data_IF_379468677014
#
_entry.id   IF_379468677014
#
_cell.length_a   1.000
_cell.length_b   1.000
_cell.length_c   1.000
_cell.angle_alpha   90.00
_cell.angle_beta   90.00
_cell.angle_gamma   90.00
#
_symmetry.space_group_name_H-M   'P 1'
#
loop_
_entity.id
_entity.type
_entity.pdbx_description
1 polymer ?
#
# COMPACT_ATOMS: atom_id res chain seq x y z
N UNK A 1 -1.13 20.48 -10.10
CA UNK A 1 0.30 20.30 -9.07
C UNK A 1 0.88 20.93 -9.15
N UNK A 2 2.05 21.22 -8.36
CA UNK A 2 3.12 21.96 -7.58
C UNK A 2 4.53 21.32 -9.31
N UNK A 3 4.73 22.54 -9.77
CA UNK A 3 5.71 22.43 -10.64
C UNK A 3 6.70 22.92 -10.04
N UNK A 4 7.95 21.97 -10.06
CA UNK A 4 9.38 21.75 -9.58
C UNK A 4 10.28 22.58 -10.46
N UNK A 5 10.86 23.98 -9.69
CA UNK A 5 11.35 24.91 -10.48
C UNK A 5 12.39 24.10 -11.04
N UNK A 6 13.23 24.75 -12.80
CA UNK A 6 14.28 23.90 -13.14
C UNK A 6 15.61 23.98 -12.00
N UNK A 7 15.15 25.38 -12.22
CA UNK A 7 16.87 25.65 -11.18
C UNK A 7 17.40 25.24 -10.00
N UNK A 8 15.83 24.52 -9.23
CA UNK A 8 15.99 23.84 -7.75
C UNK A 8 16.70 22.61 -7.86
N UNK A 9 17.73 22.49 -7.37
CA UNK A 9 18.53 21.31 -6.74
C UNK A 9 19.35 21.46 -5.39
N UNK A 10 19.15 20.93 -4.48
CA UNK A 10 19.08 20.88 -3.17
C UNK A 10 18.68 19.03 -2.64
N UNK A 11 19.79 18.46 -1.49
CA UNK A 11 18.98 17.53 -0.49
C UNK A 11 18.98 18.01 0.28
N UNK A 12 17.50 17.18 1.16
CA UNK A 12 17.76 17.78 2.54
C UNK A 12 17.31 16.72 3.17
N UNK A 13 17.77 16.63 4.41
CA UNK A 13 18.08 15.02 5.55
C UNK A 13 17.00 15.69 6.97
N UNK A 14 16.22 14.57 6.62
CA UNK A 14 14.88 15.08 7.32
C UNK A 14 15.15 13.80 8.68
N UNK A 15 14.98 14.59 10.12
CA UNK A 15 14.74 13.64 11.04
C UNK A 15 13.56 13.96 12.23
N UNK A 16 12.31 13.72 12.14
CA UNK A 16 11.30 14.27 12.71
C UNK A 16 10.69 13.16 13.66
N UNK A 17 10.62 13.59 14.89
CA UNK A 17 10.34 12.58 16.08
C UNK A 17 8.81 12.80 15.71
N UNK A 18 8.38 13.28 15.39
CA UNK A 18 6.77 13.23 15.04
C UNK A 18 5.97 14.09 13.93
N UNK A 19 5.05 13.43 13.13
CA UNK A 19 4.61 14.42 11.95
C UNK A 19 2.97 13.76 12.31
N UNK A 20 2.09 14.38 11.77
CA UNK A 20 0.65 14.56 12.21
C UNK A 20 0.12 14.86 10.85
N UNK A 21 -0.37 13.91 10.29
CA UNK A 21 -1.48 13.66 8.87
C UNK A 21 -2.58 13.16 9.39
N UNK A 22 -3.20 14.04 9.13
CA UNK A 22 -4.68 13.73 9.29
C UNK A 22 -5.27 13.27 10.69
N UNK A 23 -6.00 11.94 10.54
CA UNK A 23 -5.73 10.98 12.23
C UNK A 23 -4.71 10.68 12.49
N UNK A 24 -3.26 10.44 11.87
CA UNK A 24 -2.28 9.17 12.04
C UNK A 24 -1.35 10.29 12.54
N UNK A 25 -0.71 9.71 13.06
CA UNK A 25 0.37 10.02 14.22
C UNK A 25 2.01 9.16 13.67
N UNK A 26 2.44 9.62 12.75
CA UNK A 26 4.07 9.03 12.27
C UNK A 26 4.90 9.53 12.84
N UNK A 27 5.86 8.67 14.01
CA UNK A 27 6.80 9.12 14.77
C UNK A 27 8.68 8.23 14.01
N UNK A 28 9.07 8.98 14.82
CA UNK A 28 10.54 8.69 14.31
C UNK A 28 10.82 8.58 12.64
N UNK A 29 10.44 9.66 11.90
CA UNK A 29 10.17 10.25 10.59
C UNK A 29 11.47 10.71 10.40
N UNK A 30 12.56 9.49 9.27
CA UNK A 30 13.89 9.70 8.84
C UNK A 30 13.79 9.54 7.72
N UNK A 31 14.59 9.90 6.88
CA UNK A 31 15.11 10.14 5.44
C UNK A 31 15.90 11.45 4.82
N UNK A 32 15.24 11.07 3.29
CA UNK A 32 16.33 12.15 2.75
C UNK A 32 15.22 12.44 1.29
N UNK A 33 15.16 14.12 1.37
CA UNK A 33 14.25 14.29 0.20
C UNK A 33 15.61 15.10 -0.30
N UNK A 34 15.19 15.08 -2.18
CA UNK A 34 16.28 15.31 -3.16
C UNK A 34 14.99 15.75 -4.26
N UNK A 35 15.18 17.12 -4.39
CA UNK A 35 15.12 17.91 -5.79
C UNK A 35 15.93 18.26 -6.46
N UNK A 36 15.81 17.94 -7.70
CA UNK A 36 16.78 17.80 -9.34
C UNK A 36 15.87 17.70 -10.13
N UNK A 37 16.25 18.25 -10.89
CA UNK A 37 15.47 17.91 -12.48
C UNK A 37 14.15 18.19 -12.72
N UNK A 38 13.79 19.09 -11.97
CA UNK A 38 12.05 18.89 -11.91
C UNK A 38 11.69 17.84 -11.71
N UNK A 39 12.32 17.47 -10.59
CA UNK A 39 11.70 16.18 -9.46
C UNK A 39 11.52 16.40 -7.94
N UNK A 40 10.88 15.81 -7.07
CA UNK A 40 11.17 15.57 -5.82
C UNK A 40 11.04 13.74 -5.79
N UNK A 41 12.70 13.44 -5.21
CA UNK A 41 12.47 11.98 -4.35
C UNK A 41 12.31 12.03 -3.25
N UNK A 42 11.79 11.10 -2.82
CA UNK A 42 12.06 11.09 -1.16
C UNK A 42 12.70 9.45 -1.02
N UNK A 43 13.75 9.38 -0.36
CA UNK A 43 14.71 8.11 -0.19
C UNK A 43 14.75 7.40 1.14
N UNK A 44 14.51 6.31 0.75
CA UNK A 44 14.26 5.83 1.92
C UNK A 44 13.54 6.06 3.04
N UNK A 45 12.93 7.04 3.04
CA UNK A 45 11.90 7.49 4.42
C UNK A 45 11.09 5.90 5.11
N UNK A 46 11.73 6.44 6.33
CA UNK A 46 11.47 5.19 7.34
C UNK A 46 10.46 6.22 8.69
N UNK A 47 9.41 5.49 9.24
CA UNK A 47 8.57 5.95 10.12
C UNK A 47 7.82 4.44 10.42
N UNK A 48 7.12 5.06 11.60
CA UNK A 48 6.60 3.85 12.64
C UNK A 48 5.47 4.86 12.78
N UNK A 49 3.85 4.11 12.73
CA UNK A 49 2.84 4.84 12.71
C UNK A 49 1.93 3.87 12.76
N UNK A 50 0.37 3.70 13.00
CA UNK A 50 -0.54 2.91 13.42
C UNK A 50 -0.53 1.52 14.02
N UNK A 51 0.73 1.26 14.82
CA UNK A 51 1.38 -0.02 14.80
C UNK A 51 2.44 -0.42 13.98
N UNK A 52 2.45 0.66 12.94
CA UNK A 52 3.64 -1.05 11.83
C UNK A 52 4.81 0.40 11.50
N UNK A 53 5.93 -0.44 11.34
CA UNK A 53 6.99 -0.08 11.08
C UNK A 53 6.89 0.17 9.18
N UNK A 54 7.06 1.37 8.59
CA UNK A 54 6.78 1.50 7.47
C UNK A 54 8.49 2.02 6.89
N UNK A 55 8.53 1.71 5.62
CA UNK A 55 9.53 2.15 4.53
C UNK A 55 9.07 2.67 3.24
N UNK A 56 9.21 4.13 2.66
CA UNK A 56 8.80 4.23 1.15
C UNK A 56 10.13 5.06 1.12
N UNK A 57 9.72 5.04 -0.49
CA UNK A 57 10.62 5.75 -1.80
C UNK A 57 9.62 6.28 -2.45
N UNK A 58 9.60 7.48 -2.70
CA UNK A 58 8.51 8.25 -3.59
C UNK A 58 9.73 9.23 -4.97
N UNK A 59 8.95 9.09 -6.06
CA UNK A 59 9.12 10.17 -6.74
C UNK A 59 8.17 11.20 -7.15
N UNK A 60 8.10 12.54 -7.31
CA UNK A 60 7.31 13.08 -8.14
C UNK A 60 7.86 13.92 -8.82
N UNK A 61 6.97 14.20 -10.34
CA UNK A 61 7.59 15.19 -10.87
C UNK A 61 6.49 15.67 -11.67
N UNK A 62 6.35 16.95 -12.09
CA UNK A 62 5.12 17.68 -12.72
C UNK A 62 6.05 18.79 -13.10
N UNK A 63 5.97 18.59 -14.78
CA UNK A 63 6.48 19.67 -15.68
C UNK A 63 5.69 20.83 -15.72
N UNK A 64 4.32 20.49 -15.98
CA UNK A 64 3.47 21.32 -15.79
C UNK A 64 2.18 21.54 -15.13
N UNK A 65 1.36 22.60 -14.91
CA UNK A 65 0.52 22.30 -14.33
C UNK A 65 -0.35 21.08 -14.69
N UNK A 66 -0.71 20.59 -15.42
CA UNK A 66 -1.70 19.63 -16.09
C UNK A 66 -1.38 18.31 -16.27
N UNK A 67 0.22 18.43 -16.30
CA UNK A 67 1.26 16.88 -16.38
C UNK A 67 2.07 16.37 -15.48
N UNK A 68 1.44 15.92 -13.73
CA UNK A 68 2.21 15.17 -13.27
C UNK A 68 2.52 13.60 -13.36
N UNK A 69 3.32 13.10 -12.79
CA UNK A 69 3.59 11.58 -12.59
C UNK A 69 4.13 11.60 -10.97
N UNK A 70 3.70 10.07 -10.36
CA UNK A 70 4.25 9.68 -8.98
C UNK A 70 4.30 8.44 -9.14
N UNK A 71 5.52 8.04 -8.50
CA UNK A 71 5.90 6.78 -8.50
C UNK A 71 6.55 6.17 -7.06
N UNK A 72 5.99 5.56 -6.37
CA UNK A 72 5.95 5.10 -4.98
C UNK A 72 6.51 3.21 -4.89
N UNK A 73 6.83 3.59 -4.14
CA UNK A 73 7.44 1.90 -3.44
C UNK A 73 7.09 1.77 -1.69
N UNK A 74 6.30 1.32 -1.22
CA UNK A 74 5.85 1.26 0.48
C UNK A 74 5.63 0.52 0.76
N UNK A 75 6.50 -0.16 1.95
CA UNK A 75 6.74 -1.58 2.59
C UNK A 75 6.35 -1.16 3.79
N UNK A 76 4.90 -2.15 4.40
CA UNK A 76 4.44 -1.77 5.71
C UNK A 76 4.90 -3.20 6.52
N UNK A 77 5.05 -3.35 7.90
CA UNK A 77 5.52 -4.22 8.06
C UNK A 77 4.70 -4.09 9.56
N UNK A 78 4.00 -5.45 9.57
CA UNK A 78 3.02 -6.04 10.86
C UNK A 78 2.16 -4.93 10.73
N UNK A 79 1.45 -4.66 10.02
CA UNK A 79 0.39 -3.63 9.84
C UNK A 79 -1.45 -4.09 10.05
N UNK A 80 -1.99 -3.56 10.65
CA UNK A 80 -3.69 -4.18 11.10
C UNK A 80 -4.12 -3.95 10.16
N UNK A 81 -4.57 -4.90 9.49
CA UNK A 81 -5.60 -4.94 7.80
C UNK A 81 -6.69 -3.70 8.24
N UNK A 82 -7.34 -3.73 9.56
CA UNK A 82 -8.52 -2.51 9.77
C UNK A 82 -7.70 -1.12 9.88
N UNK A 83 -6.39 -0.91 10.20
CA UNK A 83 -6.11 0.17 10.28
C UNK A 83 -5.68 0.64 9.21
N UNK A 84 -5.03 -0.09 7.76
CA UNK A 84 -4.43 0.26 6.72
C UNK A 84 -5.82 0.48 5.75
N UNK A 85 -7.04 -0.10 6.11
CA UNK A 85 -7.96 -0.05 4.83
C UNK A 85 -8.25 1.45 5.37
N UNK A 86 -9.01 1.43 6.57
CA UNK A 86 -9.01 3.35 7.13
C UNK A 86 -8.33 3.98 7.03
N UNK A 87 -6.84 4.03 7.21
CA UNK A 87 -6.09 5.04 6.61
C UNK A 87 -5.90 4.95 4.68
N UNK A 88 -6.40 3.99 4.25
CA UNK A 88 -6.66 4.45 2.40
C UNK A 88 -7.90 3.72 2.06
N UNK A 89 -8.61 3.94 1.97
CA UNK A 89 -10.11 3.52 1.65
C UNK A 89 -10.29 2.81 -0.10
N UNK A 90 -9.56 3.64 -0.79
CA UNK A 90 -9.38 3.19 -1.86
C UNK A 90 -8.79 1.82 -2.40
N UNK A 91 -8.52 1.13 -1.22
CA UNK A 91 -8.07 -0.50 -1.40
C UNK A 91 -9.38 -1.14 -0.87
N UNK A 92 -10.37 -0.62 -0.71
CA UNK A 92 -11.45 -1.61 -1.00
C UNK A 92 -11.93 -1.83 -2.60
N UNK A 93 -11.38 -1.04 -3.42
CA UNK A 93 -11.98 -0.58 -4.71
C UNK A 93 -11.05 -1.88 -5.22
N UNK A 94 -9.73 -1.90 -4.54
CA UNK A 94 -8.37 -2.81 -5.45
C UNK A 94 -8.43 -3.90 -5.06
N UNK A 95 -8.57 -4.60 -3.20
CA UNK A 95 -8.81 -5.47 -2.92
C UNK A 95 -9.89 -5.68 -2.19
N UNK A 96 -11.10 -5.83 -2.94
CA UNK A 96 -12.46 -5.98 -1.72
C UNK A 96 -12.35 -6.91 -0.39
N UNK A 97 -11.59 -8.03 -0.85
CA UNK A 97 -11.60 -9.39 0.33
C UNK A 97 -10.91 -8.74 1.61
N UNK A 98 -10.12 -7.91 1.38
CA UNK A 98 -9.73 -7.43 3.01
C UNK A 98 -10.04 -7.16 3.58
N UNK A 99 -11.29 -6.54 4.00
CA UNK A 99 -12.33 -6.24 4.60
C UNK A 99 -12.70 -7.32 5.37
N UNK A 100 -12.70 -8.80 4.82
CA UNK A 100 -13.03 -9.62 5.26
C UNK A 100 -12.14 -10.51 6.30
N UNK A 101 -11.03 -9.71 6.27
CA UNK A 101 -9.72 -10.38 7.38
C UNK A 101 -9.56 -9.45 8.08
N UNK A 102 -9.82 -10.11 9.44
CA UNK A 102 -8.72 -9.80 10.96
C UNK A 102 -7.11 -10.06 11.26
N UNK A 103 -6.53 -9.15 11.86
CA UNK A 103 -4.81 -9.70 11.91
C UNK A 103 -4.33 -8.40 11.65
N UNK A 104 -2.55 -8.66 11.71
CA UNK A 104 -1.69 -7.81 10.93
C UNK A 104 -1.27 -8.71 9.70
N UNK A 105 -0.67 -7.80 8.27
CA UNK A 105 -0.25 -8.51 7.15
C UNK A 105 1.01 -7.71 7.19
N UNK A 106 2.18 -8.34 6.46
CA UNK A 106 3.08 -7.48 5.75
C UNK A 106 2.47 -6.95 4.30
N UNK A 107 2.67 -5.91 4.17
CA UNK A 107 1.95 -5.36 2.49
C UNK A 107 2.97 -4.10 1.82
N UNK A 108 3.23 -4.56 0.80
CA UNK A 108 4.36 -4.09 0.07
C UNK A 108 3.69 -3.60 -1.18
N UNK A 109 3.69 -2.51 -1.74
CA UNK A 109 3.03 -1.79 -3.21
C UNK A 109 4.45 -1.09 -3.60
N UNK A 110 4.32 -1.52 -5.02
CA UNK A 110 5.31 -0.49 -5.66
C UNK A 110 4.23 -0.20 -7.08
N UNK A 111 4.15 1.22 -7.12
CA UNK A 111 3.28 1.53 -8.27
C UNK A 111 3.70 3.01 -8.25
N UNK A 112 2.81 3.16 -10.13
CA UNK A 112 3.50 4.69 -10.51
C UNK A 112 1.89 5.28 -11.54
N UNK A 113 2.40 5.98 -11.46
CA UNK A 113 0.64 6.68 -12.09
C UNK A 113 0.68 7.97 -12.93
N UNK A 114 0.14 8.70 -13.51
CA UNK A 114 0.13 10.05 -13.96
C UNK A 114 -1.28 10.62 -12.83
N UNK A 115 -0.95 12.14 -12.89
CA UNK A 115 -1.83 12.67 -11.74
C UNK A 115 -2.57 13.99 -12.64
N UNK A 116 -3.47 14.26 -11.95
CA UNK A 116 -4.57 15.18 -12.60
C UNK A 116 -3.88 16.29 -12.10
N UNK A 117 -4.65 17.96 -12.12
CA UNK A 117 -4.33 19.06 -11.71
C UNK A 117 -4.45 18.96 -10.40
N UNK A 118 -5.44 18.78 -9.82
CA UNK A 118 -5.26 18.31 -8.61
C UNK A 118 -4.89 17.34 -7.97
N UNK A 119 -3.71 16.85 -8.28
CA UNK A 119 -2.76 15.84 -7.54
C UNK A 119 -3.67 14.27 -7.51
N UNK A 120 -4.97 13.63 -7.75
CA UNK A 120 -5.43 12.70 -7.66
C UNK A 120 -5.02 11.97 -8.96
N UNK A 121 -4.68 10.46 -8.63
CA UNK A 121 -4.33 9.94 -9.13
C UNK A 121 -5.19 9.17 -10.79
N UNK A 122 -4.52 9.35 -11.73
CA UNK A 122 -5.37 8.82 -12.90
C UNK A 122 -5.30 7.47 -13.27
N UNK A 123 -5.96 6.50 -12.53
CA UNK A 123 -6.66 5.12 -12.38
C UNK A 123 -6.50 4.12 -13.64
N UNK A 124 -6.21 4.99 -15.15
CA UNK A 124 -6.16 4.09 -16.08
C UNK A 124 -4.98 4.62 -16.44
N UNK A 125 -4.05 5.42 -15.61
CA UNK A 125 -2.13 5.33 -16.46
C UNK A 125 -1.65 4.20 -14.98
N UNK A 126 -2.90 3.97 -13.84
CA UNK A 126 -1.82 3.22 -12.89
C UNK A 126 -1.18 1.56 -13.43
N UNK A 127 0.40 1.64 -13.02
CA UNK A 127 0.62 0.32 -12.79
C UNK A 127 1.18 -0.16 -11.32
N UNK A 128 1.09 -1.06 -11.52
CA UNK A 128 1.22 -1.28 -9.63
C UNK A 128 1.98 -3.01 -9.57
N UNK A 129 2.55 -3.37 -8.43
CA UNK A 129 2.62 -4.47 -7.89
C UNK A 129 2.99 -4.30 -6.61
N UNK A 130 1.63 -5.50 -6.47
CA UNK A 130 1.15 -5.48 -4.73
C UNK A 130 1.44 -6.69 -4.19
N UNK A 131 1.93 -6.77 -3.18
CA UNK A 131 2.48 -8.33 -2.45
C UNK A 131 1.94 -8.34 -0.58
N UNK A 132 0.89 -8.88 -0.35
CA UNK A 132 0.33 -8.84 0.96
C UNK A 132 0.61 -10.36 1.39
N UNK A 133 1.46 -10.48 2.43
CA UNK A 133 1.72 -11.41 3.32
C UNK A 133 1.00 -11.55 4.94
N UNK A 134 0.26 -12.30 5.11
CA UNK A 134 -0.19 -12.68 6.73
C UNK A 134 0.03 -13.70 7.03
N UNK A 135 -0.09 -13.69 8.51
CA UNK A 135 0.28 -15.59 9.46
C UNK A 135 -0.97 -15.15 10.55
N UNK A 136 -1.55 -15.72 10.64
CA UNK A 136 -2.67 -16.40 11.59
C UNK A 136 -4.25 -15.35 12.08
N UNK A 137 -4.19 -14.82 10.13
CA UNK A 137 -5.39 -14.14 10.04
C UNK A 137 -6.88 -15.02 10.56
N UNK A 138 -8.04 -13.88 10.79
CA UNK A 138 -9.08 -14.48 11.26
C UNK A 138 -9.97 -14.00 9.85
N UNK A 139 -11.05 -14.58 9.27
CA UNK A 139 -11.76 -14.84 8.13
C UNK A 139 -13.08 -14.29 9.25
N UNK A 140 -13.48 -13.13 9.18
CA UNK A 140 -15.12 -12.47 9.38
C UNK A 140 -15.94 -12.85 8.81
N UNK A 141 -16.17 -12.85 7.34
CA UNK A 141 -17.16 -13.17 6.93
C UNK A 141 -17.50 -14.75 6.33
N UNK A 142 -18.45 -15.47 6.90
CA UNK A 142 -19.08 -16.44 6.99
C UNK A 142 -19.29 -16.72 5.32
N UNK A 143 -19.69 -15.63 4.33
CA UNK A 143 -20.02 -16.43 3.21
C UNK A 143 -18.66 -16.33 2.28
N UNK A 144 -17.19 -15.13 2.41
CA UNK A 144 -16.27 -15.95 1.77
C UNK A 144 -15.84 -16.91 2.31
N UNK A 145 -15.91 -17.11 3.85
CA UNK A 145 -15.52 -18.33 4.12
C UNK A 145 -15.98 -19.57 3.50
N UNK A 146 -17.18 -19.67 3.11
CA UNK A 146 -17.98 -20.78 2.42
C UNK A 146 -17.59 -20.75 0.89
N UNK A 147 -17.20 -19.87 0.49
CA UNK A 147 -16.80 -19.82 -0.91
C UNK A 147 -14.97 -20.57 -1.15
N UNK A 148 -14.32 -20.09 -0.01
CA UNK A 148 -12.86 -20.22 0.16
C UNK A 148 -12.91 -21.50 -0.33
N UNK A 149 -13.55 -21.85 0.98
CA UNK A 149 -13.95 -23.30 1.58
C UNK A 149 -14.18 -24.79 0.87
N UNK A 150 -15.14 -24.19 -0.08
CA UNK A 150 -15.61 -24.67 -1.61
C UNK A 150 -14.54 -24.87 -2.73
N UNK A 151 -13.93 -23.70 -2.60
CA UNK A 151 -12.92 -23.72 -3.85
C UNK A 151 -11.65 -24.66 -3.73
N UNK A 152 -11.27 -25.23 -2.13
CA UNK A 152 -9.97 -25.28 -1.68
C UNK A 152 -10.27 -26.81 -1.08
N UNK A 153 -11.88 -27.45 -1.21
CA UNK A 153 -11.93 -28.39 -0.63
C UNK A 153 -11.55 -28.30 1.19
N UNK A 154 -12.13 -27.79 1.82
CA UNK A 154 -11.82 -27.57 3.31
C UNK A 154 -12.78 -28.07 3.70
N UNK A 155 -13.07 -29.27 4.39
CA UNK A 155 -13.85 -30.27 4.96
C UNK A 155 -13.77 -29.94 6.38
N UNK A 156 -14.59 -29.61 7.00
CA UNK A 156 -14.92 -29.87 8.17
C UNK A 156 -13.86 -28.36 9.48
N UNK A 157 -13.74 -27.90 9.05
CA UNK A 157 -12.95 -26.40 10.04
C UNK A 157 -14.08 -26.04 11.04
N UNK A 158 -13.64 -25.91 12.38
CA UNK A 158 -14.55 -25.05 13.00
C UNK A 158 -14.00 -23.70 13.71
N UNK A 159 -13.01 -23.56 12.89
CA UNK A 159 -12.23 -21.91 12.80
C UNK A 159 -11.93 -21.07 11.42
N UNK A 160 -12.56 -20.24 11.65
CA UNK A 160 -12.04 -19.54 10.07
C UNK A 160 -11.26 -18.53 10.58
N UNK A 161 -9.66 -19.63 10.56
CA UNK A 161 -8.19 -19.05 11.03
C UNK A 161 -7.63 -19.40 9.71
N UNK A 162 -6.60 -18.25 9.14
CA UNK A 162 -5.80 -18.72 7.87
C UNK A 162 -4.75 -18.55 8.91
N UNK A 163 -3.87 -19.98 8.53
CA UNK A 163 -2.85 -20.19 9.30
C UNK A 163 -1.31 -19.01 8.50
N UNK A 164 -1.64 -19.53 6.90
CA UNK A 164 -0.71 -18.01 6.39
C UNK A 164 -1.26 -18.13 5.13
N UNK A 165 -1.11 -16.43 4.20
CA UNK A 165 -1.30 -16.74 3.35
C UNK A 165 -0.78 -15.66 2.80
N UNK A 166 0.17 -15.82 0.80
CA UNK A 166 0.71 -15.04 0.45
C UNK A 166 0.07 -14.58 -1.16
N UNK A 167 -0.11 -13.25 -1.34
CA UNK A 167 -1.11 -12.84 -2.76
C UNK A 167 -0.40 -11.93 -3.11
N UNK A 168 0.06 -11.80 -4.74
CA UNK A 168 0.23 -11.10 -5.28
C UNK A 168 -1.06 -10.68 -6.41
N UNK A 169 -0.78 -8.92 -5.64
CA UNK A 169 -1.71 -8.47 -7.10
C UNK A 169 -1.44 -7.23 -7.92
N UNK A 170 -1.33 -7.64 -9.41
CA UNK A 170 -1.12 -6.22 -10.43
C UNK A 170 -2.02 -5.64 -10.56
N UNK A 171 -1.63 -4.38 -11.04
CA UNK A 171 -2.70 -3.27 -11.56
C UNK A 171 -1.84 -2.95 -12.65
N UNK A 172 -2.71 -3.16 -14.15
CA UNK A 172 -2.19 -2.21 -15.31
C UNK A 172 -3.10 -1.69 -16.42
N UNK A 173 -3.36 -0.63 -16.51
CA UNK A 173 -4.16 0.09 -17.14
C UNK A 173 -5.64 0.13 -16.68
N UNK A 174 -5.79 -0.10 -15.45
CA UNK A 174 -6.86 0.07 -14.83
C UNK A 174 -7.50 -1.58 -14.47
N UNK A 175 -6.61 -2.16 -15.08
CA UNK A 175 -7.13 -3.48 -14.72
C UNK A 175 -6.37 -4.38 -13.29
N UNK A 176 -7.41 -5.22 -12.54
CA UNK A 176 -6.74 -5.78 -11.35
C UNK A 176 -6.69 -7.22 -11.67
N UNK A 177 -5.68 -8.01 -11.33
CA UNK A 177 -5.40 -9.32 -11.96
C UNK A 177 -4.45 -9.73 -10.17
N UNK A 178 -5.59 -11.01 -9.72
CA UNK A 178 -4.60 -11.39 -8.57
C UNK A 178 -4.34 -12.34 -9.39
N UNK A 179 -2.74 -12.89 -8.85
CA UNK A 179 -2.48 -14.26 -9.29
C UNK A 179 -2.28 -15.14 -8.50
N UNK A 180 -2.44 -16.30 -8.77
CA UNK A 180 -2.32 -17.74 -8.24
C UNK A 180 -1.77 -17.48 -6.89
N UNK A 181 -2.52 -17.74 -5.79
CA UNK A 181 -1.56 -18.01 -4.36
C UNK A 181 -2.00 -19.29 -4.04
N UNK A 182 -1.34 -19.19 -2.23
CA UNK A 182 -1.53 -20.08 -0.99
C UNK A 182 -1.64 -20.13 -0.08
N UNK A 183 -3.26 -20.47 0.50
CA UNK A 183 -3.33 -20.44 1.72
C UNK A 183 -3.00 -21.79 2.61
N UNK A 184 -2.25 -21.79 3.42
CA UNK A 184 -2.31 -23.01 4.71
C UNK A 184 -3.00 -22.56 5.43
N UNK A 185 -3.93 -23.14 6.01
CA UNK A 185 -5.22 -23.60 7.47
C UNK A 185 -4.69 -24.78 8.36
N UNK A 186 -4.21 -25.01 9.39
CA UNK A 186 -3.81 -25.72 10.21
C UNK A 186 -5.14 -27.32 10.14
N UNK A 187 -4.93 -28.27 10.24
CA UNK A 187 -5.45 -29.53 9.45
C UNK A 187 -6.07 -29.94 10.98
#
# INVERSE_FOLDING_TARGET
LFVIPKNLDFELQTDFRKVYYEKVTFNDVRGAVDIRNQSVYLKQLSMKGMGSEMNTTLVYQAKSPEEGFAGFDFRLHNINIGKLVDFAPSLDTIVPMLRSFEGTVDFNVAAAASLDSALNIKIPTMRSAIHVKGDSLVLMDGETFAEISKKFFFKNKKRNMIDSISVNIGIKDGNVTVYPFEISMDR
#
